data_IF_783049200308
#
_entry.id   IF_783049200308
#
_cell.length_a   1.000
_cell.length_b   1.000
_cell.length_c   1.000
_cell.angle_alpha   90.00
_cell.angle_beta   90.00
_cell.angle_gamma   90.00
#
_symmetry.space_group_name_H-M   'P 1'
#
loop_
_entity.id
_entity.type
_entity.pdbx_description
1 polymer ?
#
# COMPACT_ATOMS: atom_id res chain seq x y z
N UNK A 1 -10.45 -47.03 -19.93
CA UNK A 1 -11.43 -46.33 -20.26
C UNK A 1 -9.80 -44.92 -20.86
N UNK A 2 -9.89 -44.78 -21.94
CA UNK A 2 -8.81 -43.57 -22.19
C UNK A 2 -9.63 -41.88 -21.63
N UNK A 3 -8.76 -41.37 -20.58
CA UNK A 3 -8.99 -39.90 -19.82
C UNK A 3 -8.96 -39.10 -21.16
N UNK A 4 -9.84 -38.35 -21.92
CA UNK A 4 -9.69 -37.07 -22.19
C UNK A 4 -9.78 -35.94 -21.84
N UNK A 5 -8.78 -34.82 -21.97
CA UNK A 5 -8.13 -33.60 -21.00
C UNK A 5 -8.93 -32.95 -21.83
N UNK A 6 -9.60 -32.02 -22.02
CA UNK A 6 -9.78 -30.63 -21.94
C UNK A 6 -8.87 -29.58 -21.69
N UNK A 7 -7.46 -28.94 -22.61
CA UNK A 7 -7.37 -27.65 -22.27
C UNK A 7 -8.09 -26.31 -22.85
N UNK A 8 -7.79 -25.34 -21.52
CA UNK A 8 -8.77 -24.07 -21.80
C UNK A 8 -7.30 -23.27 -21.97
N UNK A 9 -7.36 -22.54 -22.77
CA UNK A 9 -6.65 -21.51 -23.27
C UNK A 9 -7.31 -20.14 -22.35
N UNK A 10 -6.59 -19.46 -21.34
CA UNK A 10 -6.52 -18.15 -20.97
C UNK A 10 -5.95 -17.44 -21.42
N UNK A 11 -7.19 -16.60 -21.91
CA UNK A 11 -6.76 -15.34 -22.33
C UNK A 11 -5.88 -14.40 -21.53
N UNK A 12 -4.77 -13.56 -22.56
CA UNK A 12 -3.67 -12.81 -21.24
C UNK A 12 -4.17 -11.74 -20.88
N UNK A 13 -3.97 -11.88 -19.44
CA UNK A 13 -4.53 -10.75 -18.71
C UNK A 13 -5.96 -11.01 -18.04
N UNK A 14 -6.05 -12.55 -18.00
CA UNK A 14 -7.35 -12.81 -17.77
C UNK A 14 -7.24 -14.04 -16.62
N UNK A 15 -7.90 -14.61 -16.16
CA UNK A 15 -8.17 -15.29 -14.79
C UNK A 15 -9.08 -16.21 -14.59
N UNK A 16 -9.37 -17.41 -14.43
CA UNK A 16 -10.37 -17.81 -14.55
C UNK A 16 -11.34 -17.44 -13.18
N UNK A 17 -12.03 -16.92 -13.84
CA UNK A 17 -13.32 -16.55 -12.84
C UNK A 17 -14.61 -17.80 -11.67
N UNK A 18 -13.29 -18.69 -10.36
CA UNK A 18 -13.75 -19.96 -9.79
C UNK A 18 -15.31 -19.38 -9.54
N UNK A 19 -15.52 -18.18 -9.15
CA UNK A 19 -17.13 -18.27 -8.09
C UNK A 19 -18.28 -18.25 -9.26
N UNK A 20 -18.19 -17.51 -10.66
CA UNK A 20 -18.69 -17.60 -11.08
C UNK A 20 -18.69 -18.68 -12.51
N UNK A 21 -17.55 -19.47 -12.21
CA UNK A 21 -17.54 -20.69 -13.27
C UNK A 21 -18.23 -21.94 -13.25
N UNK A 22 -18.79 -23.02 -13.86
CA UNK A 22 -19.19 -24.39 -13.80
C UNK A 22 -18.46 -25.15 -14.85
N UNK A 23 -18.91 -26.50 -14.48
CA UNK A 23 -18.46 -27.24 -15.31
C UNK A 23 -18.32 -26.89 -16.86
N UNK A 24 -20.13 -26.50 -17.11
CA UNK A 24 -20.39 -26.55 -18.55
C UNK A 24 -20.08 -25.28 -19.51
N UNK A 25 -19.57 -23.94 -18.06
CA UNK A 25 -19.48 -22.88 -18.85
C UNK A 25 -18.74 -22.37 -17.76
N UNK A 26 -17.19 -21.90 -18.31
CA UNK A 26 -16.19 -21.45 -17.96
C UNK A 26 -16.07 -19.65 -18.12
N UNK A 27 -15.73 -18.80 -17.10
CA UNK A 27 -15.91 -17.69 -16.98
C UNK A 27 -14.34 -17.21 -16.72
N UNK A 28 -14.50 -16.05 -17.51
CA UNK A 28 -12.64 -15.68 -16.83
C UNK A 28 -12.97 -13.64 -16.58
N UNK A 29 -12.26 -13.77 -15.28
CA UNK A 29 -11.81 -11.76 -14.89
C UNK A 29 -10.59 -11.38 -15.10
N UNK A 30 -10.59 -10.00 -15.42
CA UNK A 30 -9.41 -9.37 -15.74
C UNK A 30 -8.45 -10.02 -14.35
N UNK A 31 -7.34 -10.21 -14.53
CA UNK A 31 -6.27 -10.29 -13.30
C UNK A 31 -6.49 -8.86 -12.88
N UNK A 32 -6.71 -8.41 -11.64
CA UNK A 32 -6.76 -7.11 -10.64
C UNK A 32 -4.85 -6.99 -10.63
N UNK A 33 -4.17 -6.03 -11.50
CA UNK A 33 -2.97 -5.30 -11.24
C UNK A 33 -3.18 -4.79 -10.02
N UNK A 34 -1.99 -5.32 -8.82
CA UNK A 34 -1.67 -5.12 -7.79
C UNK A 34 -0.99 -3.53 -8.01
N UNK A 35 -1.55 -2.35 -6.79
CA UNK A 35 -1.48 -0.80 -7.10
C UNK A 35 0.11 -1.10 -6.96
N UNK A 36 0.99 -0.21 -7.68
CA UNK A 36 1.96 0.33 -7.34
C UNK A 36 2.49 1.64 -6.59
N UNK A 37 3.70 2.00 -5.68
CA UNK A 37 3.68 3.49 -5.38
C UNK A 37 3.65 4.44 -6.27
N UNK A 38 4.30 4.16 -7.18
CA UNK A 38 3.75 5.09 -8.48
C UNK A 38 2.41 5.42 -8.91
N UNK A 39 1.92 4.47 -9.06
CA UNK A 39 0.04 4.66 -8.97
C UNK A 39 -0.48 5.50 -7.95
N UNK A 40 0.04 5.29 -6.78
CA UNK A 40 -0.62 6.62 -5.67
C UNK A 40 -0.04 7.74 -5.85
N UNK A 41 1.00 7.74 -5.83
CA UNK A 41 1.72 9.10 -6.55
C UNK A 41 1.23 9.85 -7.46
N UNK A 42 1.08 9.08 -8.73
CA UNK A 42 0.11 9.73 -9.84
C UNK A 42 -1.04 10.10 -9.40
N UNK A 43 -1.84 9.20 -8.25
CA UNK A 43 -3.65 9.55 -7.93
C UNK A 43 -3.15 11.04 -6.82
N UNK A 44 -2.51 11.04 -6.16
CA UNK A 44 -2.11 11.92 -4.57
C UNK A 44 -1.66 13.10 -5.49
N UNK A 45 -0.29 13.17 -6.15
CA UNK A 45 -0.01 14.47 -6.47
C UNK A 45 -0.10 14.76 -7.91
N UNK A 46 -1.28 15.46 -8.67
CA UNK A 46 -2.06 15.82 -9.30
C UNK A 46 -0.51 17.05 -10.15
N UNK A 47 0.00 17.02 -11.30
CA UNK A 47 0.78 18.12 -12.19
C UNK A 47 2.33 18.06 -10.97
N UNK A 48 2.69 17.33 -10.67
CA UNK A 48 4.03 16.55 -9.84
C UNK A 48 4.22 17.83 -9.06
N UNK A 49 2.96 18.47 -8.17
CA UNK A 49 3.07 19.16 -7.02
C UNK A 49 2.64 18.55 -5.81
N UNK A 50 3.35 19.49 -4.39
CA UNK A 50 2.95 18.88 -3.15
C UNK A 50 4.30 20.02 -2.54
N UNK A 51 4.09 19.17 -1.22
CA UNK A 51 4.77 19.55 -0.35
C UNK A 51 5.99 19.00 0.07
N UNK A 52 7.02 19.38 0.89
CA UNK A 52 8.26 19.00 1.00
C UNK A 52 8.64 19.82 2.20
N UNK A 53 9.92 19.29 2.93
CA UNK A 53 11.11 20.15 3.93
C UNK A 53 12.23 20.57 3.24
N UNK A 54 12.35 21.21 2.98
CA UNK A 54 13.46 21.99 2.34
C UNK A 54 14.79 21.58 3.34
N UNK A 55 16.75 22.06 2.92
CA UNK A 55 17.38 21.78 3.16
C UNK A 55 17.64 22.43 5.15
N UNK A 56 16.59 23.87 5.53
CA UNK A 56 16.26 24.27 6.40
C UNK A 56 15.07 23.68 7.81
N UNK A 57 14.61 22.56 7.14
CA UNK A 57 13.57 22.00 8.44
C UNK A 57 12.33 23.25 7.98
N UNK A 58 12.09 23.87 6.24
CA UNK A 58 10.75 24.68 6.73
C UNK A 58 9.89 23.63 5.05
N UNK A 59 8.69 23.90 5.76
CA UNK A 59 7.47 23.06 5.09
C UNK A 59 7.59 24.58 3.79
N UNK A 60 7.76 24.11 2.37
CA UNK A 60 7.89 24.58 1.04
C UNK A 60 6.33 23.82 0.38
N UNK A 61 5.69 24.37 -0.52
CA UNK A 61 4.89 23.93 -1.70
C UNK A 61 5.67 24.07 -3.12
N UNK A 62 6.31 23.21 -3.58
CA UNK A 62 6.69 23.19 -5.32
C UNK A 62 6.48 22.19 -5.90
N UNK A 63 7.21 21.98 -7.36
CA UNK A 63 6.75 20.93 -8.03
C UNK A 63 8.01 19.77 -7.79
N UNK A 64 7.42 18.63 -7.28
CA UNK A 64 8.01 17.93 -7.20
C UNK A 64 8.34 17.10 -7.96
N UNK A 65 8.70 17.07 -8.97
CA UNK A 65 9.69 16.36 -10.26
C UNK A 65 10.77 16.93 -10.23
N UNK A 66 11.53 17.88 -9.26
CA UNK A 66 12.89 18.79 -9.63
C UNK A 66 13.60 18.17 -8.14
N UNK A 67 13.14 18.34 -6.75
CA UNK A 67 13.73 18.59 -5.93
C UNK A 67 13.15 17.74 -4.70
N UNK A 68 13.29 16.17 -4.77
CA UNK A 68 12.79 15.00 -4.06
C UNK A 68 13.57 14.74 -3.06
N UNK A 69 14.70 15.55 -2.68
CA UNK A 69 15.77 15.00 -1.61
C UNK A 69 16.47 16.29 -0.85
N UNK A 70 15.82 17.11 -1.14
CA UNK A 70 16.71 18.20 -0.13
C UNK A 70 16.26 18.20 1.48
N UNK A 71 15.74 17.25 1.84
CA UNK A 71 14.40 17.68 3.16
C UNK A 71 14.86 16.47 4.04
N UNK A 72 15.47 15.77 4.33
CA UNK A 72 15.34 14.79 5.28
C UNK A 72 16.70 14.15 5.98
N UNK A 73 17.31 15.03 6.96
CA UNK A 73 18.46 14.75 7.53
C UNK A 73 18.30 13.82 8.60
N UNK A 74 18.87 12.91 8.51
CA UNK A 74 18.94 11.88 9.98
C UNK A 74 20.52 11.47 9.73
N UNK A 75 20.74 10.99 11.31
CA UNK A 75 22.36 10.45 11.84
C UNK A 75 22.59 9.06 11.24
N UNK A 76 21.98 8.87 10.42
CA UNK A 76 22.60 7.59 9.08
C UNK A 76 21.42 7.02 8.45
N UNK A 77 21.76 6.50 7.42
CA UNK A 77 21.13 5.86 6.42
C UNK A 77 19.85 5.15 6.73
N UNK A 78 20.05 4.70 7.32
CA UNK A 78 18.84 3.34 7.95
C UNK A 78 17.72 4.28 8.46
N UNK A 79 18.24 5.28 9.35
CA UNK A 79 16.94 5.45 9.91
C UNK A 79 16.36 7.28 8.53
N UNK A 80 17.03 7.39 8.10
CA UNK A 80 16.37 7.89 6.64
C UNK A 80 15.54 7.24 5.76
N UNK A 81 15.91 5.96 5.42
CA UNK A 81 15.20 4.90 4.60
C UNK A 81 14.03 4.57 5.51
N UNK A 82 14.24 4.60 6.57
CA UNK A 82 12.86 4.26 7.66
C UNK A 82 11.55 5.63 7.97
N UNK A 83 12.49 6.38 7.82
CA UNK A 83 11.18 8.08 7.43
C UNK A 83 11.22 7.91 5.89
N UNK A 84 11.66 7.65 5.07
CA UNK A 84 10.90 7.54 3.53
C UNK A 84 10.14 6.71 3.52
N UNK A 85 10.10 5.18 3.80
CA UNK A 85 9.41 4.03 4.36
C UNK A 85 7.81 5.04 4.64
N UNK A 86 7.85 5.40 5.85
CA UNK A 86 6.92 6.06 6.67
C UNK A 86 6.40 6.63 5.54
N UNK A 87 6.51 8.12 5.25
CA UNK A 87 6.27 9.00 4.27
C UNK A 87 5.35 8.30 3.17
N UNK A 88 6.33 7.40 2.67
CA UNK A 88 5.33 6.49 1.73
C UNK A 88 3.50 5.43 2.29
N UNK A 89 4.42 4.93 3.48
CA UNK A 89 2.96 4.47 3.81
C UNK A 89 1.77 5.60 4.04
N UNK A 90 2.35 6.45 4.62
CA UNK A 90 1.60 7.90 4.36
C UNK A 90 0.63 7.84 3.71
N UNK A 91 1.39 8.26 2.73
CA UNK A 91 0.70 8.13 1.06
C UNK A 91 -0.12 7.72 0.62
N UNK A 92 -0.07 5.88 0.73
CA UNK A 92 -0.68 4.78 0.60
C UNK A 92 -1.72 5.14 1.70
N UNK A 93 -1.98 5.50 2.82
CA UNK A 93 -2.84 4.92 3.61
C UNK A 93 -4.19 6.50 2.94
N UNK A 94 -3.53 7.70 2.80
CA UNK A 94 -4.13 8.67 2.40
C UNK A 94 -5.14 8.45 1.07
N UNK A 95 -4.11 8.19 -0.07
CA UNK A 95 -4.70 7.18 -1.11
C UNK A 95 -5.93 5.98 -1.24
N UNK A 96 -5.87 5.44 -0.31
CA UNK A 96 -7.18 4.12 0.18
C UNK A 96 -8.27 4.81 0.86
N UNK A 97 -7.76 6.32 2.26
CA UNK A 97 -8.69 6.45 2.63
C UNK A 97 -9.51 7.81 1.89
N UNK A 98 -9.01 8.32 0.78
CA UNK A 98 -9.66 8.92 -0.46
C UNK A 98 -10.68 8.21 -1.39
N UNK A 99 -10.15 7.13 -1.66
CA UNK A 99 -11.21 5.88 -2.56
C UNK A 99 -12.04 5.52 -1.43
N UNK A 100 -12.30 5.58 -0.36
CA UNK A 100 -13.46 5.09 0.75
C UNK A 100 -13.25 5.87 1.94
N UNK A 101 -13.97 6.72 1.72
CA UNK A 101 -14.25 7.94 2.29
C UNK A 101 -15.37 7.73 3.77
N UNK A 102 -16.27 6.68 3.14
CA UNK A 102 -16.95 6.56 4.16
C UNK A 102 -17.14 5.61 5.25
N UNK A 103 -15.92 4.87 5.57
CA UNK A 103 -15.43 4.36 6.43
C UNK A 103 -14.90 4.80 7.58
N UNK A 104 -15.70 4.42 9.13
CA UNK A 104 -15.38 5.15 10.26
C UNK A 104 -14.62 4.35 11.04
N UNK A 105 -14.44 3.38 11.22
CA UNK A 105 -13.54 1.99 11.94
C UNK A 105 -11.81 2.11 11.62
N UNK A 106 -11.41 3.85 11.91
CA UNK A 106 -9.63 3.67 11.93
C UNK A 106 -8.81 2.29 12.23
N UNK A 107 -8.25 1.96 11.46
CA UNK A 107 -7.21 0.86 12.04
C UNK A 107 -5.64 1.83 11.62
N UNK A 108 -4.39 0.86 12.11
CA UNK A 108 -3.41 0.88 11.77
C UNK A 108 -2.38 -0.48 11.21
N UNK A 109 -1.98 -0.45 10.57
CA UNK A 109 -0.69 -1.96 10.61
C UNK A 109 0.15 -2.21 11.54
N UNK A 110 0.36 -3.22 12.61
CA UNK A 110 1.16 -3.61 13.51
C UNK A 110 2.15 -4.73 13.20
N UNK A 111 2.82 -4.82 13.55
CA UNK A 111 3.42 -6.17 13.60
C UNK A 111 4.39 -7.18 14.02
N UNK A 112 3.73 -8.16 14.32
CA UNK A 112 3.34 -9.13 15.52
C UNK A 112 4.88 -9.85 15.62
N UNK A 113 6.19 -9.19 15.75
CA UNK A 113 7.43 -10.41 15.59
C UNK A 113 7.44 -11.92 16.43
N UNK A 114 6.51 -11.83 17.03
CA UNK A 114 6.57 -13.35 17.74
C UNK A 114 5.69 -14.37 16.04
N UNK A 115 4.81 -14.04 15.74
CA UNK A 115 3.99 -14.76 14.32
C UNK A 115 5.18 -14.27 13.39
N UNK A 116 5.80 -13.30 13.22
CA UNK A 116 5.92 -12.72 11.70
C UNK A 116 5.40 -12.08 11.09
N UNK A 117 4.13 -11.53 11.13
CA UNK A 117 3.15 -11.10 10.53
C UNK A 117 2.88 -9.76 10.69
N UNK A 118 2.27 -9.43 9.43
CA UNK A 118 1.28 -8.02 9.93
C UNK A 118 -0.29 -8.34 10.09
N UNK A 119 -0.36 -7.55 11.20
CA UNK A 119 -1.56 -7.18 10.75
C UNK A 119 -2.50 -6.11 10.55
N UNK A 120 -4.02 -5.87 10.28
CA UNK A 120 -4.54 -4.77 10.79
C UNK A 120 -5.28 -4.82 11.92
N UNK A 121 -5.80 -3.33 13.09
CA UNK A 121 -5.53 -3.35 14.29
C UNK A 121 -6.22 -2.02 14.29
N UNK A 122 -7.40 -2.07 15.00
CA UNK A 122 -8.58 -0.77 15.36
C UNK A 122 -7.47 -0.07 16.74
N UNK A 123 -7.60 1.25 16.48
CA UNK A 123 -6.96 2.05 17.38
C UNK A 123 -7.52 2.18 18.58
N UNK A 124 -9.08 2.00 18.66
CA UNK A 124 -9.82 2.31 19.95
C UNK A 124 -8.93 1.35 21.22
N UNK A 125 -7.78 0.86 21.01
CA UNK A 125 -7.57 -0.20 22.12
C UNK A 125 -5.82 0.29 21.92
N UNK A 126 -5.04 1.11 21.04
CA UNK A 126 -3.80 1.86 21.02
C UNK A 126 -3.28 2.94 21.38
N UNK A 127 -3.28 3.18 22.99
CA UNK A 127 -2.47 4.30 23.56
C UNK A 127 -1.33 4.14 22.67
N UNK A 128 -1.04 4.70 21.43
CA UNK A 128 -0.08 4.83 21.08
C UNK A 128 0.66 5.90 20.50
N UNK A 129 2.00 6.37 21.26
CA UNK A 129 2.29 7.49 21.01
C UNK A 129 3.30 7.62 19.67
N UNK A 130 2.94 8.09 19.06
CA UNK A 130 3.92 8.35 17.27
C UNK A 130 2.93 8.85 16.01
N UNK A 131 3.75 8.87 15.15
CA UNK A 131 3.37 8.85 14.03
C UNK A 131 2.71 7.65 13.03
N UNK A 132 1.52 7.32 12.99
CA UNK A 132 1.35 6.64 12.51
C UNK A 132 0.29 6.56 11.21
N UNK A 133 0.18 5.71 10.14
CA UNK A 133 -0.69 5.88 8.95
C UNK A 133 -1.98 4.89 9.38
N UNK A 134 -2.77 6.23 9.43
CA UNK A 134 -4.45 5.65 10.16
C UNK A 134 -4.59 5.32 8.65
N UNK A 135 -5.61 3.79 8.58
CA UNK A 135 -6.57 3.58 7.30
C UNK A 135 -7.96 3.78 7.90
N UNK A 136 -9.00 4.08 6.69
CA UNK A 136 -10.47 4.25 7.06
C UNK A 136 -11.27 2.67 7.72
N UNK A 137 -10.70 2.07 7.33
CA UNK A 137 -11.07 0.56 7.22
C UNK A 137 -9.91 -0.46 7.30
N UNK A 138 -10.27 -1.94 8.26
CA UNK A 138 -9.41 -2.66 8.25
C UNK A 138 -9.21 -3.48 6.55
N UNK A 139 -9.80 -3.85 5.99
CA UNK A 139 -9.78 -3.97 4.52
C UNK A 139 -9.08 -2.92 3.55
N UNK A 140 -8.85 -1.94 4.04
CA UNK A 140 -7.96 -1.15 3.11
C UNK A 140 -6.30 -1.06 3.95
N UNK A 141 -6.30 -1.43 4.75
CA UNK A 141 -5.22 -1.63 5.87
C UNK A 141 -4.28 -3.43 5.35
N UNK A 142 -5.84 -4.04 5.40
CA UNK A 142 -5.35 -5.69 4.72
C UNK A 142 -4.55 -5.58 3.11
N UNK A 143 -5.36 -5.18 2.40
CA UNK A 143 -5.38 -4.47 1.38
C UNK A 143 -3.62 -3.79 0.57
N UNK A 144 -3.22 -3.20 1.47
CA UNK A 144 -1.94 -2.93 1.91
C UNK A 144 -0.49 -3.98 2.11
N UNK A 145 -1.43 -4.90 3.29
CA UNK A 145 -0.63 -6.16 3.78
C UNK A 145 -0.29 -7.23 2.53
N UNK A 146 -1.52 -7.40 2.50
CA UNK A 146 -1.36 -8.46 0.58
C UNK A 146 -0.83 -7.99 -0.19
N UNK A 147 -0.72 -6.48 -0.43
CA UNK A 147 0.26 -6.09 -1.95
C UNK A 147 1.86 -6.19 -1.87
N UNK A 148 2.32 -7.11 -2.53
CA UNK A 148 3.70 -7.17 -3.00
C UNK A 148 4.14 -6.37 -3.25
N UNK A 149 3.91 -4.98 -3.78
CA UNK A 149 4.47 -4.22 -4.00
C UNK A 149 4.84 -2.99 -2.60
N UNK A 150 4.09 -2.94 -2.07
CA UNK A 150 4.03 -2.44 -0.35
C UNK A 150 5.01 -3.06 0.55
N UNK A 151 5.37 -4.30 -0.15
CA UNK A 151 6.17 -5.28 0.87
C UNK A 151 7.32 -4.83 1.63
N UNK A 152 8.25 -4.18 0.82
CA UNK A 152 9.70 -3.60 1.07
C UNK A 152 9.59 -2.38 2.17
N UNK A 153 8.80 -1.40 1.62
CA UNK A 153 8.02 -0.33 2.18
C UNK A 153 7.88 -0.98 4.17
N UNK A 154 6.79 -1.99 4.05
CA UNK A 154 6.59 -2.45 5.41
C UNK A 154 7.48 -2.71 6.45
N UNK A 155 8.66 -3.37 5.48
CA UNK A 155 9.86 -4.65 6.07
C UNK A 155 10.68 -3.12 6.68
N UNK A 156 10.93 -2.42 6.02
CA UNK A 156 11.85 -1.37 6.61
C UNK A 156 11.24 -0.38 7.66
N UNK A 157 9.65 -0.48 7.82
CA UNK A 157 9.36 0.12 8.89
C UNK A 157 9.38 -0.63 10.05
N UNK A 158 9.10 -2.01 9.84
CA UNK A 158 8.59 -2.54 11.33
C UNK A 158 9.42 -3.64 11.55
N UNK A 159 10.55 -4.01 10.92
CA UNK A 159 11.39 -5.51 10.33
C UNK A 159 12.76 -4.94 11.05
N UNK A 160 13.31 -3.82 10.82
CA UNK A 160 14.79 -3.23 11.29
C UNK A 160 14.46 -2.50 12.65
#
# INVERSE_FOLDING_TARGET
MESKELKIEIPKGYEIDKDHSTFERIKFKPIKKAITYEDVCNTLFKNDTGYFIDQYGEVNFYNIGTNRFDANNAPNGRQLNRLLALNQLLNIAEYYNKMHPDNTNPCVIVYCKQTKTYNATFTDNIYMYGIRAFFNSEMDAEAVIDNPNFREILDTIYKE
#
